data_IF_672467501283
#
_entry.id   IF_672467501283
#
_cell.length_a   1.000
_cell.length_b   1.000
_cell.length_c   1.000
_cell.angle_alpha   90.00
_cell.angle_beta   90.00
_cell.angle_gamma   90.00
#
_symmetry.space_group_name_H-M   'P 1'
#
loop_
_entity.id
_entity.type
_entity.pdbx_description
1 polymer ?
#
# COMPACT_ATOMS: atom_id res chain seq x y z
N UNK A 1 -2.20 -0.15 -65.04
CA UNK A 1 -3.08 0.06 -64.05
C UNK A 1 -2.92 -1.32 -62.74
N UNK A 2 -2.73 -2.11 -63.14
CA UNK A 2 -3.03 -3.06 -62.33
C UNK A 2 -2.14 -3.74 -61.07
N UNK A 3 -0.39 -3.49 -61.58
CA UNK A 3 0.35 -3.44 -60.54
C UNK A 3 -0.13 -2.24 -59.70
N UNK A 4 0.04 -1.32 -59.65
CA UNK A 4 -0.50 0.30 -58.79
C UNK A 4 -1.09 -0.12 -57.98
N UNK A 5 -2.21 -0.69 -58.32
CA UNK A 5 -3.84 -1.17 -57.33
C UNK A 5 -3.74 -2.31 -56.35
N UNK A 6 -2.79 -3.12 -56.69
CA UNK A 6 -2.42 -4.26 -55.64
C UNK A 6 -1.26 -3.76 -54.64
N UNK A 7 0.20 -2.82 -55.45
CA UNK A 7 1.37 -2.37 -54.30
C UNK A 7 0.29 -1.16 -53.05
N UNK A 8 -0.77 -0.62 -53.92
CA UNK A 8 -1.54 0.26 -52.65
C UNK A 8 -2.29 -0.17 -51.94
N UNK A 9 -3.07 -1.86 -52.05
CA UNK A 9 -3.79 -2.85 -51.17
C UNK A 9 -2.40 -3.65 -49.97
N UNK A 10 -1.54 -3.76 -50.81
CA UNK A 10 -0.70 -4.46 -49.61
C UNK A 10 0.06 -2.99 -48.63
N UNK A 11 0.15 -2.42 -49.37
CA UNK A 11 0.83 -1.04 -48.33
C UNK A 11 0.02 -0.27 -47.09
N UNK A 12 -1.65 -0.87 -47.49
CA UNK A 12 -2.20 0.03 -46.54
C UNK A 12 -2.66 -1.72 -45.00
N UNK A 13 -2.59 -2.93 -45.80
CA UNK A 13 -2.39 -4.36 -44.72
C UNK A 13 -1.50 -4.32 -43.83
N UNK A 14 -0.08 -3.59 -44.51
CA UNK A 14 1.09 -3.55 -43.89
C UNK A 14 0.95 -2.72 -42.81
N UNK A 15 -0.01 -1.08 -43.04
CA UNK A 15 0.48 -0.57 -41.83
C UNK A 15 -1.02 -0.76 -41.33
N UNK A 16 -2.20 -1.46 -41.17
CA UNK A 16 -3.48 -2.15 -40.55
C UNK A 16 -1.89 -3.01 -39.62
N UNK A 17 -1.43 -3.84 -40.19
CA UNK A 17 -0.71 -4.73 -38.93
C UNK A 17 -0.03 -4.00 -38.05
N UNK A 18 1.00 -3.23 -38.42
CA UNK A 18 1.68 -2.34 -37.35
C UNK A 18 1.07 -1.87 -36.57
N UNK A 19 -0.47 -1.38 -37.01
CA UNK A 19 -1.12 -0.53 -35.78
C UNK A 19 -1.51 -1.84 -35.05
N UNK A 20 -2.14 -2.78 -35.51
CA UNK A 20 -2.77 -4.06 -34.47
C UNK A 20 -1.41 -4.54 -34.04
N UNK A 21 -0.15 -4.51 -34.11
CA UNK A 21 0.93 -4.85 -33.14
C UNK A 21 1.21 -3.48 -32.33
N UNK A 22 0.90 -2.22 -32.85
CA UNK A 22 1.65 -1.16 -31.37
C UNK A 22 0.07 -1.63 -30.29
N UNK A 23 -1.23 -1.74 -30.77
CA UNK A 23 -2.40 -1.64 -29.82
C UNK A 23 -2.01 -3.22 -29.04
N UNK A 24 -1.51 -4.19 -29.21
CA UNK A 24 -1.27 -5.13 -28.70
C UNK A 24 0.22 -5.15 -27.61
N UNK A 25 0.95 -4.49 -28.28
CA UNK A 25 2.51 -4.28 -26.82
C UNK A 25 2.11 -3.38 -26.20
N UNK A 26 0.68 -2.16 -26.64
CA UNK A 26 0.72 -1.03 -25.33
C UNK A 26 -0.15 -1.98 -24.21
N UNK A 27 -0.90 -2.78 -24.82
CA UNK A 27 -1.90 -3.31 -23.74
C UNK A 27 -0.90 -4.80 -22.85
N UNK A 28 0.16 -5.04 -23.58
CA UNK A 28 0.97 -5.92 -22.50
C UNK A 28 1.88 -5.20 -22.00
N UNK A 29 2.28 -3.66 -22.10
CA UNK A 29 3.05 -3.08 -21.24
C UNK A 29 2.32 -2.31 -19.88
N UNK A 30 0.45 -2.14 -20.45
CA UNK A 30 0.09 -1.89 -19.06
C UNK A 30 -0.09 -2.81 -17.70
N UNK A 31 -0.25 -4.36 -18.33
CA UNK A 31 -0.81 -5.35 -17.39
C UNK A 31 0.63 -5.89 -16.85
N UNK A 32 1.97 -5.14 -16.93
CA UNK A 32 2.88 -5.13 -15.97
C UNK A 32 3.24 -4.46 -14.31
N UNK A 33 2.41 -3.55 -14.21
CA UNK A 33 1.83 -3.15 -13.32
C UNK A 33 0.97 -3.87 -12.21
N UNK A 34 1.08 -5.30 -12.39
CA UNK A 34 0.94 -5.79 -11.50
C UNK A 34 1.57 -5.27 -9.98
N UNK A 35 0.76 -5.05 -9.08
CA UNK A 35 0.64 -4.47 -7.49
C UNK A 35 1.72 -5.54 -7.30
N UNK A 36 2.62 -5.34 -6.65
CA UNK A 36 3.66 -6.32 -6.46
C UNK A 36 3.09 -6.17 -4.62
N UNK A 37 3.74 -7.73 -4.42
CA UNK A 37 3.23 -7.70 -2.39
C UNK A 37 3.79 -6.91 -1.98
N UNK A 38 3.15 -5.66 -1.09
CA UNK A 38 4.32 -5.13 -0.40
C UNK A 38 4.55 -5.64 0.50
N UNK A 39 5.79 -5.98 0.94
CA UNK A 39 6.22 -7.28 1.68
C UNK A 39 6.33 -6.03 3.38
N UNK A 40 6.02 -4.86 3.24
CA UNK A 40 5.99 -4.30 4.57
C UNK A 40 5.80 -2.73 4.24
N UNK A 41 4.89 -2.79 5.06
CA UNK A 41 3.92 -1.00 4.45
C UNK A 41 5.04 -0.02 5.12
N UNK A 42 4.93 0.87 4.62
CA UNK A 42 6.04 1.79 5.17
C UNK A 42 5.39 2.16 6.50
N UNK A 43 4.60 2.32 6.93
CA UNK A 43 4.22 3.15 8.23
C UNK A 43 4.87 1.95 9.10
N UNK A 44 5.10 0.39 8.89
CA UNK A 44 5.84 -0.70 9.59
C UNK A 44 7.16 -0.26 9.45
N UNK A 45 7.73 0.61 8.81
CA UNK A 45 9.24 0.75 8.71
C UNK A 45 9.67 1.60 9.20
N UNK A 46 8.74 2.68 10.15
CA UNK A 46 9.16 3.72 10.57
C UNK A 46 9.13 3.33 11.80
N UNK A 47 8.52 2.28 12.63
CA UNK A 47 8.93 1.22 13.77
C UNK A 47 10.62 1.58 15.18
N UNK A 48 11.63 1.98 13.89
CA UNK A 48 12.59 1.89 14.49
C UNK A 48 13.00 3.44 14.80
N UNK A 49 12.01 4.66 14.11
CA UNK A 49 12.63 5.79 14.36
C UNK A 49 11.42 6.60 14.70
N UNK A 50 9.87 6.00 15.08
CA UNK A 50 9.39 6.26 15.96
C UNK A 50 9.25 5.66 17.68
N UNK A 51 8.54 5.99 18.14
CA UNK A 51 8.31 5.65 19.75
C UNK A 51 7.00 4.45 19.28
N UNK A 52 6.85 3.47 19.70
CA UNK A 52 5.50 2.59 20.02
C UNK A 52 4.58 3.18 20.03
N UNK A 53 4.12 4.28 20.90
CA UNK A 53 3.31 5.14 21.05
C UNK A 53 2.75 6.37 19.82
N UNK A 54 4.13 6.74 19.29
CA UNK A 54 3.85 7.59 17.95
C UNK A 54 3.60 6.83 16.91
N UNK A 55 3.56 5.65 16.78
CA UNK A 55 3.18 5.06 15.63
C UNK A 55 1.94 4.71 15.81
N UNK A 56 1.18 4.08 16.84
CA UNK A 56 -0.34 4.07 17.30
C UNK A 56 -1.03 5.11 17.38
N UNK A 57 -0.42 6.31 17.32
CA UNK A 57 -1.32 7.85 17.18
C UNK A 57 -1.31 7.84 15.59
N UNK A 58 -0.62 7.29 15.03
CA UNK A 58 -0.60 7.56 13.31
C UNK A 58 -1.59 6.27 12.54
N UNK A 59 -1.61 4.99 13.30
CA UNK A 59 -2.34 3.65 13.02
C UNK A 59 -3.94 4.40 13.85
N UNK A 60 -4.14 5.06 14.38
CA UNK A 60 -6.02 5.84 14.74
C UNK A 60 -6.65 6.16 13.36
N UNK A 61 -5.67 6.47 12.18
CA UNK A 61 -6.39 7.00 11.17
C UNK A 61 -6.67 5.94 9.72
N UNK A 62 -5.78 4.36 10.50
CA UNK A 62 -5.87 3.11 9.92
C UNK A 62 -6.41 2.17 10.73
N UNK A 63 -7.70 1.83 10.57
CA UNK A 63 -8.40 0.95 11.53
C UNK A 63 -7.71 -0.37 10.71
N UNK A 64 -8.09 -0.98 9.97
CA UNK A 64 -7.11 -2.27 9.32
C UNK A 64 -5.77 -2.28 9.40
N UNK A 65 -4.96 -1.40 10.00
CA UNK A 65 -3.98 -1.38 9.55
C UNK A 65 -3.15 -1.48 11.46
N UNK A 66 -4.14 -0.84 12.31
CA UNK A 66 -4.05 -0.59 13.78
C UNK A 66 -4.77 -2.35 14.07
N UNK A 67 -5.66 -2.66 13.83
CA UNK A 67 -6.14 -4.32 14.01
C UNK A 67 -4.61 -5.63 13.32
N UNK A 68 -4.19 -5.43 12.73
CA UNK A 68 -3.18 -5.66 12.04
C UNK A 68 -1.79 -5.56 12.96
N UNK A 69 -1.49 -4.66 12.92
CA UNK A 69 -0.49 -4.38 14.17
C UNK A 69 -0.32 -4.61 15.61
N UNK A 70 -1.93 -4.18 16.32
CA UNK A 70 -1.79 -4.56 17.40
C UNK A 70 -2.85 -5.45 17.88
N UNK A 71 -3.23 -6.39 16.82
CA UNK A 71 -4.09 -7.78 17.10
C UNK A 71 -5.31 -7.27 17.71
N UNK A 72 -5.62 -5.88 17.82
CA UNK A 72 -6.86 -5.85 18.32
C UNK A 72 -7.74 -4.50 18.25
N UNK A 73 -8.97 -3.86 18.21
CA UNK A 73 -9.43 -2.80 17.97
C UNK A 73 -9.33 -1.74 18.83
N UNK A 74 -9.18 -0.59 18.33
CA UNK A 74 -9.14 0.74 19.12
C UNK A 74 -9.94 0.53 20.54
N UNK A 75 -10.97 0.35 20.25
CA UNK A 75 -11.69 0.26 21.55
C UNK A 75 -11.24 -0.87 23.10
N UNK A 76 -10.93 -1.85 22.61
CA UNK A 76 -10.43 -2.87 22.93
C UNK A 76 -8.99 -2.16 23.93
N UNK A 77 -8.61 -1.58 22.98
CA UNK A 77 -7.13 -1.10 23.38
C UNK A 77 -7.10 0.17 24.48
N UNK A 78 -8.01 0.79 24.08
CA UNK A 78 -8.12 2.06 25.07
C UNK A 78 -9.20 1.55 26.29
N UNK A 79 -9.55 0.54 26.01
CA UNK A 79 -10.38 0.07 27.40
C UNK A 79 -9.38 -0.60 28.15
N UNK A 80 -8.44 -1.65 28.49
CA UNK A 80 -7.54 -1.99 28.45
C UNK A 80 -6.62 -1.10 29.49
N UNK A 81 -6.02 -0.03 28.29
CA UNK A 81 -5.16 1.22 28.63
C UNK A 81 -5.94 2.01 30.11
N UNK A 82 -7.07 2.13 29.96
CA UNK A 82 -8.31 2.87 31.52
C UNK A 82 -8.13 1.92 32.15
N UNK A 83 -8.07 0.60 32.50
CA UNK A 83 -7.94 -0.08 33.16
C UNK A 83 -6.36 -0.43 33.94
N UNK A 84 -5.66 -0.10 33.01
CA UNK A 84 -4.08 -0.29 33.78
C UNK A 84 -3.83 0.98 33.67
N UNK A 85 -3.74 2.12 33.33
CA UNK A 85 -3.46 3.57 33.67
C UNK A 85 -3.47 3.83 34.87
N UNK A 86 -4.26 3.70 36.28
CA UNK A 86 -4.02 3.75 37.54
C UNK A 86 -2.84 2.98 38.00
N UNK A 87 -2.50 1.98 37.50
CA UNK A 87 -1.41 1.08 37.98
C UNK A 87 -0.54 1.68 37.28
N UNK A 88 -0.07 2.11 36.32
CA UNK A 88 0.72 2.74 36.14
C UNK A 88 1.22 3.94 36.45
N UNK A 89 0.07 4.73 37.03
CA UNK A 89 -0.16 5.89 37.62
C UNK A 89 1.14 6.08 38.90
N UNK A 90 0.63 5.06 39.81
CA UNK A 90 0.41 4.80 40.88
C UNK A 90 2.38 4.35 41.35
N UNK A 91 2.82 3.38 40.28
CA UNK A 91 4.63 3.29 40.25
C UNK A 91 4.90 4.44 40.27
N UNK A 92 4.96 5.55 38.59
CA UNK A 92 5.04 6.39 38.46
C UNK A 92 5.33 7.38 39.74
N UNK A 93 4.46 7.64 40.71
CA UNK A 93 4.10 8.13 41.91
C UNK A 93 5.51 7.90 42.76
N UNK A 94 5.56 6.37 43.29
CA UNK A 94 7.17 6.13 43.85
C UNK A 94 7.88 5.99 43.56
N UNK A 95 8.37 6.32 42.53
CA UNK A 95 9.46 6.01 41.83
C UNK A 95 9.50 7.71 42.12
N UNK A 96 8.94 9.05 41.61
CA UNK A 96 9.10 10.51 41.89
C UNK A 96 9.31 10.59 43.03
N UNK A 97 8.63 9.97 44.47
CA UNK A 97 8.86 10.30 45.59
C UNK A 97 10.55 9.85 46.22
N UNK A 98 10.90 8.92 45.57
CA UNK A 98 12.41 8.53 46.24
C UNK A 98 13.67 9.32 45.66
#
# INVERSE_FOLDING_TARGET
MVQASCVATMASIHDAMTIVGLIVATKKLKRSKRHRAIWCKDWLMKREHYSHINLVNELKFAPKDWHNYLRMNEETYLKLLSMVTPLIKKILEAVTKT
#
